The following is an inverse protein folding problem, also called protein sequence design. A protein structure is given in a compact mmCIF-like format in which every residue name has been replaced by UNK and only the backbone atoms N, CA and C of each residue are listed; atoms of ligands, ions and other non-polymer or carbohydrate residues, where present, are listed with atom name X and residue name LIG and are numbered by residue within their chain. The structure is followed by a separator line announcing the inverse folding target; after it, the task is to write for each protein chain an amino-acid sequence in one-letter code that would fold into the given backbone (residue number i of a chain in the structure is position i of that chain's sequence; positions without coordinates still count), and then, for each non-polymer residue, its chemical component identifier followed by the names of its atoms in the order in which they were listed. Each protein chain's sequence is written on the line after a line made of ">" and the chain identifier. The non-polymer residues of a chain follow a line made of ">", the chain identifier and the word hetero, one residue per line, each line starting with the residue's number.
data_IF_079531465010
#
_entry.id   IF_079531465010
#
_cell.length_a   1.000
_cell.length_b   1.000
_cell.length_c   1.000
_cell.angle_alpha   90.00
_cell.angle_beta   90.00
_cell.angle_gamma   90.00
#
_symmetry.space_group_name_H-M   'P 1'
#
loop_
_entity.id
_entity.type
_entity.pdbx_description
1 polymer ?
#
# COMPACT_ATOMS: atom_id res chain seq x y z
N UNK A 1 22.53 18.13 5.81
CA UNK A 1 21.47 17.17 6.79
C UNK A 1 21.08 15.96 7.14
N UNK A 2 22.47 15.65 6.65
CA UNK A 2 22.59 13.75 6.62
C UNK A 2 22.94 13.79 8.39
N UNK A 3 21.85 13.43 9.14
CA UNK A 3 21.89 13.30 10.55
C UNK A 3 22.98 12.10 10.80
N UNK A 4 24.51 12.54 11.22
CA UNK A 4 24.70 11.00 12.08
C UNK A 4 24.20 10.61 13.25
N UNK A 5 23.88 9.56 12.66
CA UNK A 5 22.62 8.55 13.70
C UNK A 5 23.60 7.97 14.32
N UNK A 6 23.38 8.26 15.51
CA UNK A 6 23.94 8.21 16.91
C UNK A 6 24.44 6.36 16.85
N UNK A 7 25.72 5.90 17.34
CA UNK A 7 25.91 4.49 17.24
C UNK A 7 25.08 3.40 17.89
N UNK A 8 24.72 4.06 18.95
CA UNK A 8 23.54 3.29 19.82
C UNK A 8 22.09 3.38 19.20
N UNK A 9 21.69 4.04 18.17
CA UNK A 9 20.22 3.64 17.54
C UNK A 9 20.32 2.65 16.34
N UNK A 10 21.98 3.00 15.75
CA UNK A 10 22.21 2.18 15.02
C UNK A 10 21.82 0.56 15.05
N UNK A 11 22.89 0.64 16.20
CA UNK A 11 22.99 -0.87 16.88
C UNK A 11 21.53 -1.51 17.84
N UNK A 12 20.73 -0.92 17.65
CA UNK A 12 19.60 -0.90 18.03
C UNK A 12 18.53 -1.59 16.92
N UNK A 13 18.35 -0.86 16.00
CA UNK A 13 17.99 -1.30 14.58
C UNK A 13 18.31 -2.51 13.88
N UNK A 14 19.64 -2.44 14.15
CA UNK A 14 20.71 -3.89 13.47
C UNK A 14 19.55 -5.14 14.49
N UNK A 15 19.97 -5.38 15.24
CA UNK A 15 19.05 -6.06 16.81
C UNK A 15 17.56 -6.85 16.46
N UNK A 16 17.24 -5.20 16.25
CA UNK A 16 15.73 -5.42 16.01
C UNK A 16 15.15 -6.33 14.83
N UNK A 17 16.27 -5.82 13.83
CA UNK A 17 16.00 -6.48 12.75
C UNK A 17 16.23 -7.88 12.61
N UNK A 18 17.23 -8.22 13.09
CA UNK A 18 17.67 -9.77 13.42
C UNK A 18 16.47 -10.62 14.36
N UNK A 19 16.21 -10.19 15.21
CA UNK A 19 15.19 -10.57 16.35
C UNK A 19 14.22 -10.91 14.76
N UNK A 20 13.62 -9.52 14.33
CA UNK A 20 12.66 -10.16 13.53
C UNK A 20 12.85 -11.17 12.50
N UNK A 21 14.00 -11.06 11.90
CA UNK A 21 14.23 -12.02 11.07
C UNK A 21 14.06 -13.24 11.08
N UNK A 22 14.55 -13.41 12.68
CA UNK A 22 14.73 -14.60 12.82
C UNK A 22 13.16 -15.41 13.54
N UNK A 23 12.14 -14.45 13.85
CA UNK A 23 10.73 -14.70 14.64
C UNK A 23 9.89 -15.10 13.10
N UNK A 24 10.44 -14.20 11.54
CA UNK A 24 9.78 -14.31 10.27
C UNK A 24 10.40 -15.72 10.39
N UNK A 25 11.49 -16.34 10.15
CA UNK A 25 11.70 -17.55 9.48
C UNK A 25 11.39 -18.61 10.55
N UNK A 26 11.21 -18.35 11.37
CA UNK A 26 10.49 -19.79 12.64
C UNK A 26 9.34 -19.79 12.22
N UNK A 27 8.57 -18.27 11.67
CA UNK A 27 7.00 -18.35 11.58
C UNK A 27 6.69 -19.48 10.10
N UNK A 28 7.78 -18.77 9.38
CA UNK A 28 7.75 -19.70 7.85
C UNK A 28 7.90 -20.93 8.49
N UNK A 29 8.55 -21.35 8.95
CA UNK A 29 9.01 -22.88 9.03
C UNK A 29 7.94 -24.01 10.04
N UNK A 30 7.62 -22.54 11.02
CA UNK A 30 5.83 -23.52 11.69
C UNK A 30 4.79 -23.52 10.73
N UNK A 31 4.39 -22.79 9.78
CA UNK A 31 3.57 -22.46 9.37
C UNK A 31 3.50 -22.96 7.58
N UNK A 32 4.77 -23.38 7.19
CA UNK A 32 4.78 -23.91 5.92
C UNK A 32 4.42 -23.34 4.81
N UNK A 33 3.80 -23.83 3.96
CA UNK A 33 2.74 -23.28 2.64
C UNK A 33 1.85 -23.01 3.20
N UNK A 34 0.68 -23.20 4.48
CA UNK A 34 -0.32 -22.31 4.81
C UNK A 34 -0.10 -21.18 5.20
N UNK A 35 1.40 -20.56 5.76
CA UNK A 35 1.58 -19.02 5.47
C UNK A 35 1.44 -18.05 4.47
N UNK A 36 1.20 -18.50 3.06
CA UNK A 36 1.17 -18.05 2.07
C UNK A 36 0.41 -18.20 1.45
N UNK A 37 -0.86 -19.39 1.55
CA UNK A 37 -2.26 -19.56 1.03
C UNK A 37 -3.32 -19.64 1.95
N UNK A 38 -2.90 -18.90 3.13
CA UNK A 38 -3.99 -19.44 4.17
C UNK A 38 -5.13 -18.02 4.58
N UNK A 39 -5.98 -18.32 5.16
CA UNK A 39 -7.38 -16.85 5.78
C UNK A 39 -6.20 -15.58 5.89
N UNK A 40 -4.92 -15.64 6.54
CA UNK A 40 -3.83 -14.73 6.93
C UNK A 40 -3.40 -14.39 5.77
N UNK A 41 -3.02 -15.05 5.09
CA UNK A 41 -1.86 -15.03 3.80
C UNK A 41 -1.66 -13.54 3.78
N UNK A 42 -2.44 -12.18 3.93
CA UNK A 42 -2.42 -10.71 3.66
C UNK A 42 -1.15 -10.05 4.93
N UNK A 43 -1.08 -10.64 6.02
CA UNK A 43 -0.72 -10.73 7.31
C UNK A 43 0.67 -11.09 7.21
N UNK A 44 1.00 -12.60 6.81
CA UNK A 44 2.24 -13.22 6.42
C UNK A 44 3.34 -11.90 5.01
N UNK A 45 2.20 -12.12 4.47
CA UNK A 45 3.17 -10.96 3.46
C UNK A 45 3.54 -9.73 4.00
N UNK A 46 2.37 -8.95 4.50
CA UNK A 46 3.19 -7.59 5.40
C UNK A 46 4.24 -8.43 5.94
N UNK A 47 4.01 -8.65 7.03
CA UNK A 47 5.34 -8.95 7.69
C UNK A 47 6.87 -9.49 6.87
N UNK A 48 6.61 -10.64 5.63
CA UNK A 48 7.73 -10.48 5.26
C UNK A 48 8.15 -9.41 4.35
N UNK A 49 7.54 -8.49 3.92
CA UNK A 49 7.65 -6.98 3.31
C UNK A 49 8.27 -6.04 4.12
N UNK A 50 7.65 -6.01 5.08
CA UNK A 50 8.11 -4.98 6.03
C UNK A 50 10.15 -5.54 6.73
N UNK A 51 10.24 -6.75 6.54
CA UNK A 51 11.46 -7.64 6.80
C UNK A 51 12.42 -7.25 5.86
N UNK A 52 12.19 -7.74 4.63
CA UNK A 52 12.99 -7.12 3.43
C UNK A 52 12.97 -5.80 3.29
N UNK A 53 12.08 -4.76 3.23
CA UNK A 53 12.15 -3.97 3.50
C UNK A 53 13.26 -2.55 4.48
N UNK A 54 13.18 -3.48 5.49
CA UNK A 54 14.48 -3.08 6.66
C UNK A 54 15.59 -3.53 5.78
N UNK A 55 16.38 -5.24 5.46
CA UNK A 55 17.00 -5.81 5.19
C UNK A 55 17.65 -4.87 3.58
N UNK A 56 16.78 -3.86 3.22
CA UNK A 56 17.09 -3.42 1.60
C UNK A 56 17.23 -2.05 2.07
N UNK A 57 16.97 -1.45 3.45
CA UNK A 57 17.59 0.24 3.65
C UNK A 57 18.56 -0.09 4.28
N UNK A 58 19.55 -1.23 5.00
CA UNK A 58 20.28 -1.14 5.66
C UNK A 58 21.42 -1.47 4.23
N UNK A 59 21.39 -2.03 3.56
CA UNK A 59 21.96 -2.35 2.38
C UNK A 59 22.42 -1.51 1.47
N UNK A 60 21.05 -0.48 1.11
CA UNK A 60 21.65 1.24 0.79
C UNK A 60 22.54 1.86 1.72
N UNK A 61 22.46 1.92 3.03
CA UNK A 61 22.97 2.50 3.98
C UNK A 61 24.34 1.99 3.96
N UNK A 62 24.74 0.82 4.10
CA UNK A 62 25.99 0.37 3.60
C UNK A 62 26.79 0.25 2.38
N UNK A 63 26.01 0.22 1.39
CA UNK A 63 26.51 1.03 0.02
C UNK A 63 27.07 2.19 -0.29
N UNK A 64 25.87 3.15 0.18
CA UNK A 64 26.63 4.28 0.29
C UNK A 64 27.75 4.61 1.12
N UNK A 65 27.79 4.26 2.56
CA UNK A 65 29.12 4.70 3.49
C UNK A 65 30.43 3.48 2.17
N UNK A 66 30.65 2.52 1.86
CA UNK A 66 31.43 1.94 0.60
C UNK A 66 31.86 3.05 -0.21
N UNK A 67 30.74 3.65 -1.24
CA UNK A 67 31.01 4.75 -2.34
C UNK A 67 31.71 5.51 -1.69
N UNK A 68 31.23 6.32 -0.35
CA UNK A 68 31.79 7.71 -0.14
C UNK A 68 33.85 7.31 0.15
N UNK A 69 34.02 6.41 0.23
CA UNK A 69 35.38 5.89 0.10
C UNK A 69 36.09 6.44 -0.89
N UNK A 70 35.43 5.60 -2.51
CA UNK A 70 35.66 5.50 -3.46
C UNK A 70 35.38 6.95 -3.97
N UNK A 71 36.22 8.47 -3.80
CA UNK A 71 35.77 9.57 -4.56
C UNK A 71 36.52 9.07 -5.61
N UNK A 72 36.26 9.48 -6.76
CA UNK A 72 36.61 10.18 -8.29
C UNK A 72 36.50 8.39 -8.98
N UNK A 73 35.36 8.56 -10.03
CA UNK A 73 35.56 8.57 -11.60
C UNK A 73 34.12 8.46 -11.88
N UNK A 74 33.08 9.49 -12.62
CA UNK A 74 32.57 9.54 -14.02
C UNK A 74 31.03 8.92 -13.33
N UNK A 75 30.13 9.47 -12.88
CA UNK A 75 28.94 9.25 -12.46
C UNK A 75 27.98 10.63 -12.96
N UNK A 76 27.32 10.44 -14.52
CA UNK A 76 26.86 10.40 -15.49
C UNK A 76 25.19 10.66 -14.32
N UNK A 77 24.93 11.97 -14.97
CA UNK A 77 23.40 12.94 -14.72
C UNK A 77 22.15 11.80 -14.48
N UNK A 78 22.16 10.32 -14.94
CA UNK A 78 21.36 9.56 -15.03
C UNK A 78 21.34 8.82 -13.19
N UNK A 79 22.50 8.87 -12.52
CA UNK A 79 22.75 7.82 -11.46
C UNK A 79 21.99 8.81 -10.62
N UNK A 80 22.28 10.31 -10.64
CA UNK A 80 21.99 11.05 -9.34
C UNK A 80 20.31 11.20 -9.75
N UNK A 81 19.44 11.16 -10.78
CA UNK A 81 18.53 10.60 -10.42
C UNK A 81 17.87 9.45 -9.99
N UNK A 82 18.62 8.31 -10.11
CA UNK A 82 18.55 7.18 -9.93
C UNK A 82 18.61 7.24 -8.24
N UNK A 83 19.47 8.01 -7.45
CA UNK A 83 19.77 7.96 -6.63
C UNK A 83 18.59 8.82 -5.50
N UNK A 84 17.95 9.82 -5.77
CA UNK A 84 17.27 10.70 -5.66
C UNK A 84 15.77 9.68 -5.31
N UNK A 85 15.57 8.79 -6.81
CA UNK A 85 14.14 7.76 -6.42
C UNK A 85 14.70 6.98 -5.54
N UNK A 86 15.90 6.29 -5.35
CA UNK A 86 15.26 5.80 -4.52
C UNK A 86 16.05 6.17 -3.14
N UNK A 87 16.19 7.18 -3.08
CA UNK A 87 16.13 7.93 -1.20
C UNK A 87 14.47 8.09 -1.18
N UNK A 88 13.36 8.34 -1.96
CA UNK A 88 12.48 8.55 -2.04
C UNK A 88 11.81 7.13 -1.66
N UNK A 89 12.06 6.01 -2.29
CA UNK A 89 11.19 5.19 -1.99
C UNK A 89 12.00 4.77 -0.40
N UNK A 90 13.46 4.42 -0.12
CA UNK A 90 13.40 3.94 1.24
C UNK A 90 12.78 4.94 2.21
N UNK A 91 12.71 6.16 1.98
CA UNK A 91 11.44 7.03 3.05
C UNK A 91 10.08 6.73 3.14
N UNK A 92 9.08 6.32 1.96
CA UNK A 92 8.42 5.40 2.09
C UNK A 92 8.42 4.08 2.96
N UNK A 93 9.65 3.27 2.52
CA UNK A 93 9.92 2.26 3.46
C UNK A 93 9.84 2.20 4.84
N UNK A 94 10.19 3.51 5.28
CA UNK A 94 10.53 3.46 7.01
C UNK A 94 9.14 4.14 7.27
N UNK A 95 8.10 4.49 6.58
CA UNK A 95 6.67 4.71 6.95
C UNK A 95 6.07 3.15 6.81
N UNK A 96 6.39 2.39 6.17
CA UNK A 96 5.82 0.82 6.76
C UNK A 96 6.39 0.22 7.34
N UNK A 97 7.22 1.11 8.24
CA UNK A 97 8.10 0.43 9.81
C UNK A 97 7.00 0.67 10.49
N UNK A 98 6.24 1.82 10.47
CA UNK A 98 5.07 2.21 11.68
C UNK A 98 4.42 1.34 11.67
N UNK A 99 3.89 0.69 10.54
CA UNK A 99 2.49 -0.68 10.32
C UNK A 99 3.30 -1.66 11.18
N UNK A 100 4.39 -1.96 11.92
CA UNK A 100 4.70 -2.48 12.46
C UNK A 100 3.85 -2.66 13.69
N UNK A 101 3.90 -1.18 14.71
CA UNK A 101 2.81 -1.17 16.02
C UNK A 101 1.34 -1.70 15.45
N UNK A 102 1.16 -1.72 14.22
CA UNK A 102 -0.26 -2.56 14.20
C UNK A 102 -0.19 -3.91 14.38
N UNK A 103 0.95 -4.87 14.02
CA UNK A 103 1.07 -6.01 13.99
C UNK A 103 1.33 -6.29 15.48
N UNK A 104 1.96 -5.72 16.48
CA UNK A 104 1.70 -5.85 17.66
C UNK A 104 0.22 -5.67 18.66
N UNK A 105 -0.06 -5.60 17.97
CA UNK A 105 -1.65 -4.80 18.83
C UNK A 105 -2.18 -5.50 17.99
N UNK A 106 -3.09 -7.00 18.64
CA UNK A 106 -3.93 -8.29 18.47
C UNK A 106 -4.82 -7.57 17.59
N UNK A 107 -5.45 -6.66 18.74
CA UNK A 107 -6.50 -5.69 18.94
C UNK A 107 -7.05 -4.77 17.32
N UNK A 108 -5.87 -4.16 16.93
CA UNK A 108 -5.91 -3.22 15.95
C UNK A 108 -6.09 -4.15 14.56
N UNK A 109 -5.25 -5.37 14.89
CA UNK A 109 -5.80 -6.04 13.32
C UNK A 109 -6.99 -6.99 13.59
N UNK A 110 -7.90 -7.04 14.59
CA UNK A 110 -9.00 -7.56 14.41
C UNK A 110 -10.07 -6.80 13.80
N UNK A 111 -9.81 -5.37 14.29
CA UNK A 111 -10.58 -4.27 13.74
C UNK A 111 -10.31 -3.94 12.18
N UNK A 112 -9.39 -4.10 11.91
CA UNK A 112 -8.73 -4.08 10.36
C UNK A 112 -9.42 -5.03 9.64
N UNK A 113 -9.52 -6.30 9.92
CA UNK A 113 -9.99 -7.54 9.16
C UNK A 113 -11.47 -7.25 9.58
N UNK A 114 -12.50 -6.78 10.73
CA UNK A 114 -13.97 -6.43 10.72
C UNK A 114 -14.13 -5.30 9.74
N UNK A 115 -12.94 -3.94 9.86
CA UNK A 115 -13.60 -2.87 8.36
C UNK A 115 -13.69 -3.27 7.26
N UNK A 116 -12.10 -4.18 6.65
CA UNK A 116 -12.24 -4.83 5.54
C UNK A 116 -13.38 -5.67 4.91
N UNK A 117 -13.75 -5.96 6.35
CA UNK A 117 -14.90 -6.98 5.72
C UNK A 117 -16.45 -6.02 5.66
N UNK A 118 -16.23 -5.28 6.31
CA UNK A 118 -17.58 -3.92 6.12
C UNK A 118 -17.52 -3.66 4.88
N UNK A 119 -16.43 -3.00 4.38
CA UNK A 119 -15.82 -2.63 3.19
C UNK A 119 -16.65 -3.49 1.82
N UNK A 120 -16.17 -4.77 1.91
CA UNK A 120 -16.62 -5.81 1.06
C UNK A 120 -18.07 -5.54 0.79
N UNK A 121 -18.34 -5.64 1.87
CA UNK A 121 -20.37 -5.83 1.95
C UNK A 121 -20.61 -4.16 1.36
N UNK A 122 -20.65 -3.06 1.93
CA UNK A 122 -20.50 -1.85 1.64
C UNK A 122 -20.34 -1.78 0.00
N UNK A 123 -19.14 -2.12 -0.61
CA UNK A 123 -18.94 -2.59 -1.93
C UNK A 123 -20.14 -2.81 -3.01
N UNK A 124 -20.66 -4.06 -2.56
CA UNK A 124 -21.51 -4.82 -3.01
C UNK A 124 -22.96 -4.01 -2.86
N UNK A 125 -23.39 -3.41 -1.84
CA UNK A 125 -24.44 -2.49 -1.51
C UNK A 125 -24.72 -1.00 -2.66
N UNK A 126 -23.24 -0.68 -2.63
CA UNK A 126 -23.06 0.34 -3.30
C UNK A 126 -22.81 0.06 -5.01
N UNK A 127 -22.69 -0.79 -5.43
CA UNK A 127 -23.27 -1.61 -6.62
C UNK A 127 -24.39 -2.01 -6.71
N UNK A 128 -25.60 -2.30 -5.96
CA UNK A 128 -26.64 -2.79 -5.85
C UNK A 128 -27.62 -1.01 -5.79
N UNK A 129 -26.84 -0.31 -5.19
CA UNK A 129 -27.54 1.27 -5.54
C UNK A 129 -27.41 1.90 -6.95
N UNK A 130 -26.03 1.56 -7.10
CA UNK A 130 -26.02 2.25 -8.57
C UNK A 130 -26.62 1.45 -9.50
N UNK A 131 -27.01 0.11 -9.85
CA UNK A 131 -27.92 -0.23 -10.76
C UNK A 131 -29.15 0.29 -10.42
N UNK A 132 -29.61 0.27 -9.43
CA UNK A 132 -31.26 1.27 -8.86
C UNK A 132 -31.12 2.57 -9.47
N UNK A 133 -30.35 3.52 -9.05
CA UNK A 133 -30.19 4.71 -10.02
C UNK A 133 -29.96 4.26 -10.79
N UNK A 134 -29.32 3.70 -11.80
CA UNK A 134 -29.12 3.48 -13.22
C UNK A 134 -30.32 3.13 -14.05
N UNK A 135 -31.06 2.62 -13.33
CA UNK A 135 -32.85 1.89 -13.83
C UNK A 135 -33.73 2.84 -13.96
N UNK A 136 -33.41 3.83 -12.66
CA UNK A 136 -34.78 4.75 -12.82
C UNK A 136 -33.58 6.01 -14.11
N UNK A 137 -32.80 6.18 -13.77
CA UNK A 137 -32.02 7.10 -15.26
C UNK A 137 -32.54 6.59 -16.78
N UNK A 138 -32.47 5.52 -16.86
CA UNK A 138 -33.17 5.00 -17.68
C UNK A 138 -34.54 5.28 -18.15
N UNK A 139 -35.38 4.72 -17.32
CA UNK A 139 -37.21 5.22 -17.20
C UNK A 139 -37.06 6.64 -18.11
N UNK A 140 -36.37 7.30 -16.89
CA UNK A 140 -36.82 9.06 -17.10
C UNK A 140 -36.36 9.23 -18.51
N UNK A 141 -35.18 8.85 -18.99
CA UNK A 141 -34.72 9.19 -20.49
C UNK A 141 -35.58 8.74 -21.24
N UNK A 142 -36.12 7.40 -21.37
CA UNK A 142 -37.33 6.90 -22.10
C UNK A 142 -38.96 8.06 -22.13
N UNK A 143 -38.89 8.20 -21.12
CA UNK A 143 -40.09 9.20 -20.58
C UNK A 143 -39.62 10.19 -21.58
N UNK A 144 -39.05 10.89 -21.11
CA UNK A 144 -38.94 12.06 -21.44
C UNK A 144 -38.44 12.48 -23.74
N UNK A 145 -38.07 11.05 -24.11
CA UNK A 145 -37.85 10.91 -25.75
C UNK A 145 -38.66 10.43 -25.90
N UNK A 146 -40.03 9.42 -25.32
CA UNK A 146 -41.74 9.22 -25.49
C UNK A 146 -41.90 10.45 -25.61
N UNK A 147 -41.91 11.41 -24.66
CA UNK A 147 -42.31 12.96 -24.73
C UNK A 147 -42.40 13.30 -26.10
N UNK A 148 -40.88 13.68 -26.21
CA UNK A 148 -40.34 14.64 -27.44
C UNK A 148 -40.41 13.56 -28.76
N UNK A 149 -40.69 12.80 -28.80
CA UNK A 149 -41.16 11.96 -29.92
C UNK A 149 -42.31 11.98 -30.52
N UNK A 150 -43.35 12.40 -29.80
CA UNK A 150 -44.83 12.09 -30.00
C UNK A 150 -45.03 13.65 -31.09
N UNK A 151 -45.47 13.13 -32.12
CA UNK A 151 -45.36 13.91 -33.60
C UNK A 151 -46.90 14.41 -33.24
N UNK A 152 -48.27 14.36 -32.23
CA UNK A 152 -48.54 15.46 -31.99
C UNK A 152 -48.41 16.24 -30.56
N UNK A 153 -47.76 16.99 -30.71
CA UNK A 153 -47.39 17.62 -29.70
C UNK A 153 -47.21 19.09 -30.65
N UNK A 154 -47.87 20.27 -30.04
CA UNK A 154 -47.69 21.46 -30.67
C UNK A 154 -46.68 22.03 -30.41
N UNK A 155 -45.81 22.66 -31.44
CA UNK A 155 -44.05 23.07 -31.36
C UNK A 155 -44.51 24.42 -30.04
N UNK A 156 -43.92 24.51 -28.91
CA UNK A 156 -44.28 25.74 -28.04
C UNK A 156 -43.42 26.99 -28.70
N UNK A 157 -44.19 28.25 -28.54
CA UNK A 157 -43.47 29.32 -29.16
C UNK A 157 -42.27 30.05 -28.91
N UNK A 158 -41.82 30.31 -29.72
CA UNK A 158 -40.44 30.35 -29.51
C UNK A 158 -40.25 31.98 -28.90
N UNK A 159 -39.71 32.10 -27.62
CA UNK A 159 -39.27 33.56 -27.17
C UNK A 159 -37.85 33.76 -26.94
#
# INVERSE_FOLDING_TARGET
>A
LVTARSTPVQVMQYTYTLFFLIELVLRIGAYGRSFFCGADWAWGWLDFLIVTSSLWELGIDVAFLIQQDDQLQGIGNSSALRAVRIIRITRMLKTLRLLRIFRFIVALRTLVTSIISTLKNLFWALMLLGIIIYAFAILFCQAVRSHVSDPTMTPLPEE
#
